data_IF_240695396915
#
_entry.id   IF_240695396915
#
_cell.length_a   1.000
_cell.length_b   1.000
_cell.length_c   1.000
_cell.angle_alpha   90.00
_cell.angle_beta   90.00
_cell.angle_gamma   90.00
#
_symmetry.space_group_name_H-M   'P 1'
#
loop_
_entity.id
_entity.type
_entity.pdbx_description
1 polymer ?
#
# COMPACT_ATOMS: atom_id res chain seq x y z
N UNK A 1 10.98 30.60 -4.45
CA UNK A 1 11.74 29.91 -3.50
C UNK A 1 10.47 29.64 -2.32
N UNK A 2 9.76 30.14 -1.79
CA UNK A 2 9.07 29.66 -0.69
C UNK A 2 8.17 28.57 -0.64
N UNK A 3 7.73 28.87 -2.07
CA UNK A 3 6.58 28.49 -2.23
C UNK A 3 6.63 26.36 -2.49
N UNK A 4 7.19 26.01 -3.20
CA UNK A 4 8.00 24.48 -3.26
C UNK A 4 8.49 24.58 -2.08
N UNK A 5 8.86 24.39 -0.87
CA UNK A 5 9.26 24.22 0.23
C UNK A 5 8.16 23.88 1.11
N UNK A 6 6.50 24.57 0.61
CA UNK A 6 5.59 24.11 1.80
C UNK A 6 5.04 22.93 1.21
N UNK A 7 5.10 23.11 -0.60
CA UNK A 7 4.43 21.92 -1.58
C UNK A 7 5.08 20.68 -1.11
N UNK A 8 6.36 20.56 -0.76
CA UNK A 8 7.17 19.59 -0.48
C UNK A 8 7.40 18.61 0.81
N UNK A 9 6.99 19.61 2.06
CA UNK A 9 6.52 19.08 2.94
C UNK A 9 4.77 18.91 3.05
N UNK A 10 3.95 19.14 2.81
CA UNK A 10 2.85 18.51 2.63
C UNK A 10 2.64 17.61 1.83
N UNK A 11 3.15 17.36 0.51
CA UNK A 11 3.90 15.96 -0.29
C UNK A 11 3.80 14.93 0.60
N UNK A 12 5.18 15.25 1.50
CA UNK A 12 6.09 14.48 2.41
C UNK A 12 4.96 14.16 3.58
N UNK A 13 4.00 15.11 4.27
CA UNK A 13 3.24 14.48 5.19
C UNK A 13 1.78 13.64 4.73
N UNK A 14 1.74 14.19 3.70
CA UNK A 14 0.50 12.88 2.85
C UNK A 14 1.47 11.04 2.53
N UNK A 15 2.93 11.47 2.19
CA UNK A 15 3.29 10.46 1.90
C UNK A 15 3.41 9.76 3.21
N UNK A 16 3.81 9.98 4.45
CA UNK A 16 3.56 9.63 5.66
C UNK A 16 2.31 8.66 6.07
N UNK A 17 1.08 9.55 5.67
CA UNK A 17 -0.30 9.13 6.12
C UNK A 17 -0.39 7.98 5.59
N UNK A 18 -0.50 8.43 4.05
CA UNK A 18 -1.16 7.33 3.10
C UNK A 18 -0.68 5.85 3.33
N UNK A 19 0.98 5.62 3.35
CA UNK A 19 1.54 4.49 3.45
C UNK A 19 1.81 4.03 5.26
N UNK A 20 1.34 4.57 5.57
CA UNK A 20 1.03 4.02 7.52
C UNK A 20 -0.35 3.52 7.16
N UNK A 21 -1.66 4.27 7.14
CA UNK A 21 -2.83 4.05 7.17
C UNK A 21 -3.20 3.17 5.94
N UNK A 22 -2.69 2.33 5.04
CA UNK A 22 -3.12 1.71 4.19
C UNK A 22 -1.93 0.35 4.73
N UNK A 23 -0.75 0.37 5.41
CA UNK A 23 -0.20 -0.78 5.94
C UNK A 23 -1.29 -1.29 7.19
N UNK A 24 -1.49 -0.27 7.87
CA UNK A 24 -2.50 -0.67 9.06
C UNK A 24 -3.84 -1.34 8.76
N UNK A 25 -4.29 -0.64 7.66
CA UNK A 25 -5.64 -1.09 7.09
C UNK A 25 -5.48 -2.71 6.39
N UNK A 26 -4.72 -3.18 5.65
CA UNK A 26 -3.91 -4.42 5.15
C UNK A 26 -4.19 -4.98 6.67
N UNK A 27 -3.70 -5.01 7.88
CA UNK A 27 -2.98 -5.88 8.69
C UNK A 27 -4.25 -5.86 9.59
N UNK A 28 -5.38 -5.13 9.57
CA UNK A 28 -6.54 -5.10 10.88
C UNK A 28 -7.57 -5.50 9.42
N UNK A 29 -7.48 -5.37 8.19
CA UNK A 29 -8.47 -6.44 7.59
C UNK A 29 -8.04 -8.04 7.86
N UNK A 30 -6.89 -8.23 7.42
CA UNK A 30 -6.69 -9.96 7.77
C UNK A 30 -7.08 -9.97 9.10
N UNK A 31 -6.42 -9.44 10.09
CA UNK A 31 -6.49 -9.73 11.52
C UNK A 31 -8.57 -10.01 11.60
N UNK A 32 -9.42 -9.43 11.15
CA UNK A 32 -10.80 -9.29 11.09
C UNK A 32 -11.25 -10.50 10.36
N UNK A 33 -10.81 -10.15 8.79
CA UNK A 33 -11.22 -11.95 8.61
C UNK A 33 -10.85 -12.83 8.79
N UNK A 34 -9.62 -13.27 9.50
CA UNK A 34 -9.40 -14.56 10.12
C UNK A 34 -10.49 -14.74 11.69
N UNK A 35 -10.45 -13.29 12.15
CA UNK A 35 -11.54 -13.74 13.64
C UNK A 35 -12.56 -13.60 13.37
N UNK A 36 -13.25 -13.36 11.96
CA UNK A 36 -14.96 -13.77 11.87
C UNK A 36 -15.08 -14.82 10.64
N UNK A 37 -13.83 -15.58 10.32
CA UNK A 37 -13.57 -17.01 9.65
C UNK A 37 -14.87 -16.78 8.34
N UNK A 38 -13.91 -15.51 7.95
CA UNK A 38 -14.60 -15.60 6.41
C UNK A 38 -13.49 -15.16 5.39
N UNK A 39 -12.53 -16.80 5.80
CA UNK A 39 -11.75 -16.41 4.79
C UNK A 39 -11.78 -18.21 4.28
N UNK A 40 -12.66 -18.95 3.16
CA UNK A 40 -13.03 -20.54 2.99
C UNK A 40 -12.30 -21.09 2.88
N UNK A 41 -10.96 -20.32 2.16
CA UNK A 41 -9.98 -20.72 1.34
C UNK A 41 -9.17 -21.07 2.34
N UNK A 42 -9.19 -21.31 3.66
CA UNK A 42 -8.26 -21.85 4.28
C UNK A 42 -8.30 -23.47 4.62
N UNK A 43 -9.69 -23.64 4.13
CA UNK A 43 -10.12 -25.26 4.08
C UNK A 43 -9.43 -25.39 2.70
N UNK A 44 -10.06 -24.77 1.59
CA UNK A 44 -9.89 -25.21 0.18
C UNK A 44 -8.37 -25.62 -0.72
N UNK A 45 -8.06 -24.25 0.13
CA UNK A 45 -6.87 -23.84 -0.88
C UNK A 45 -5.58 -23.62 0.09
N UNK A 46 -5.01 -23.80 1.23
CA UNK A 46 -4.52 -23.23 2.39
C UNK A 46 -3.19 -23.07 1.97
N UNK A 47 -2.36 -23.34 0.74
CA UNK A 47 -0.73 -23.12 0.81
C UNK A 47 -0.91 -21.75 -0.16
N UNK A 48 -1.98 -21.45 -0.99
CA UNK A 48 -2.22 -20.39 -1.78
C UNK A 48 -2.32 -19.13 -1.38
N UNK A 49 -3.70 -19.46 0.09
CA UNK A 49 -3.91 -18.56 1.23
C UNK A 49 -3.04 -18.05 2.15
N UNK A 50 -1.45 -18.93 2.32
CA UNK A 50 -0.94 -18.92 3.13
C UNK A 50 0.19 -17.62 2.41
N UNK A 51 0.35 -17.93 1.08
CA UNK A 51 1.49 -17.47 0.05
C UNK A 51 0.78 -15.41 -0.02
N UNK A 52 -0.48 -16.10 -0.30
CA UNK A 52 -1.24 -14.34 -0.44
C UNK A 52 -1.12 -13.93 0.71
N UNK A 53 -1.61 -13.99 1.85
CA UNK A 53 -1.28 -13.54 3.06
C UNK A 53 0.01 -12.93 3.61
N UNK A 54 1.55 -13.89 3.33
CA UNK A 54 2.52 -13.53 3.46
C UNK A 54 2.88 -12.19 2.59
N UNK A 55 2.19 -11.96 1.19
CA UNK A 55 2.60 -11.16 0.42
C UNK A 55 2.21 -9.59 0.96
N UNK A 56 1.04 -10.09 1.63
CA UNK A 56 0.12 -8.94 2.12
C UNK A 56 0.98 -8.52 3.31
N UNK A 57 1.20 -9.26 4.27
CA UNK A 57 1.91 -8.91 5.25
C UNK A 57 3.39 -8.23 5.15
N UNK A 58 3.75 -8.79 3.87
CA UNK A 58 5.13 -8.13 3.63
C UNK A 58 4.87 -6.87 2.67
N UNK A 59 3.87 -6.84 1.85
CA UNK A 59 3.33 -5.18 1.67
C UNK A 59 3.53 -4.49 3.06
N UNK A 60 2.30 -4.52 3.49
CA UNK A 60 2.09 -3.77 4.85
C UNK A 60 3.14 -3.46 6.05
N UNK A 61 3.71 -4.38 5.84
CA UNK A 61 5.53 -4.32 6.70
C UNK A 61 5.98 -3.22 5.84
N UNK A 62 6.28 -3.01 4.69
CA UNK A 62 7.24 -2.43 4.25
C UNK A 62 6.20 -1.09 4.04
N UNK A 63 4.89 -0.55 3.58
CA UNK A 63 4.47 0.66 3.78
C UNK A 63 4.84 0.97 5.50
N UNK A 64 4.33 0.59 6.41
CA UNK A 64 4.52 1.64 7.78
C UNK A 64 6.26 1.24 8.22
N UNK A 65 7.12 0.46 7.35
CA UNK A 65 8.49 0.87 7.31
C UNK A 65 8.86 1.95 6.69
N UNK A 66 8.30 2.11 5.43
CA UNK A 66 8.74 3.75 5.31
C UNK A 66 8.13 4.71 5.63
N UNK A 67 6.82 5.09 6.19
CA UNK A 67 6.05 6.00 6.80
C UNK A 67 7.01 6.29 7.91
N UNK A 68 7.43 5.54 8.89
CA UNK A 68 8.63 5.90 9.90
C UNK A 68 9.75 6.28 9.01
N UNK A 69 10.51 5.71 8.24
CA UNK A 69 11.33 5.99 7.58
C UNK A 69 11.36 7.73 7.15
N UNK A 70 10.03 7.67 6.74
CA UNK A 70 9.53 9.66 6.26
C UNK A 70 9.73 10.15 7.70
N UNK A 71 9.22 9.41 8.41
CA UNK A 71 9.43 10.53 10.19
C UNK A 71 10.65 10.80 10.50
N UNK A 72 11.84 9.79 10.38
CA UNK A 72 12.54 9.91 10.71
C UNK A 72 13.90 10.18 9.79
N UNK A 73 13.25 10.81 8.45
CA UNK A 73 14.27 11.48 7.62
C UNK A 73 15.67 10.72 7.24
N UNK A 74 15.33 9.39 7.00
CA UNK A 74 16.01 8.54 6.67
C UNK A 74 16.57 8.05 5.10
N UNK A 75 18.05 7.95 5.00
CA UNK A 75 18.20 7.76 3.54
C UNK A 75 18.14 6.79 2.60
N UNK A 76 17.39 5.60 3.25
CA UNK A 76 16.90 4.73 2.66
C UNK A 76 15.58 4.71 2.35
N UNK A 77 14.23 6.00 2.73
CA UNK A 77 13.15 6.32 2.38
C UNK A 77 12.71 5.48 1.07
N UNK A 78 13.41 6.51 -0.46
CA UNK A 78 13.32 6.19 -1.54
C UNK A 78 13.36 4.68 -2.33
N UNK A 79 14.27 4.33 -1.97
CA UNK A 79 14.37 2.91 -1.89
C UNK A 79 12.75 1.92 -1.74
N UNK A 80 12.56 2.15 -0.46
CA UNK A 80 11.26 0.90 0.63
C UNK A 80 10.31 1.97 -0.11
N UNK A 81 10.35 3.07 -0.66
CA UNK A 81 8.94 3.63 -0.78
C UNK A 81 8.30 2.99 -2.05
N UNK A 82 9.64 3.06 -3.03
CA UNK A 82 9.36 2.18 -4.69
C UNK A 82 9.45 0.93 -4.55
N UNK A 83 9.55 0.38 -3.47
CA UNK A 83 9.57 -1.43 -3.37
C UNK A 83 8.04 -1.31 -2.70
N UNK A 84 7.43 -0.84 -1.94
CA UNK A 84 6.34 -0.66 -1.34
C UNK A 84 4.93 -0.46 -2.44
N UNK A 85 5.45 0.64 -3.22
CA UNK A 85 4.42 1.11 -4.10
C UNK A 85 4.47 0.06 -5.34
N UNK A 86 5.51 -0.43 -5.41
CA UNK A 86 5.55 -1.83 -6.27
C UNK A 86 4.09 -2.93 -6.17
N UNK A 87 4.78 -3.22 -4.83
CA UNK A 87 3.52 -3.98 -3.95
C UNK A 87 2.50 -3.82 -4.02
N UNK A 88 1.93 -2.38 -3.91
CA UNK A 88 0.97 -2.33 -3.61
C UNK A 88 0.12 -2.26 -4.81
N UNK A 89 0.69 -1.60 -5.55
CA UNK A 89 0.05 -1.33 -7.32
C UNK A 89 -0.32 -3.03 -7.89
N UNK A 90 0.44 -3.75 -7.64
CA UNK A 90 0.28 -5.55 -7.77
C UNK A 90 -0.95 -5.62 -6.84
N UNK A 91 -0.98 -5.95 -5.18
CA UNK A 91 -1.77 -5.89 -4.37
C UNK A 91 -3.23 -5.73 -5.23
N UNK A 92 -3.34 -4.53 -5.34
CA UNK A 92 -4.53 -3.62 -5.33
C UNK A 92 -5.53 -3.67 -6.79
N UNK A 93 -4.45 -4.00 -8.08
CA UNK A 93 -5.03 -5.09 -9.43
C UNK A 93 -5.58 -6.37 -9.14
N UNK A 94 -4.59 -7.10 -8.52
CA UNK A 94 -5.20 -8.57 -8.02
C UNK A 94 -6.25 -8.62 -7.60
N UNK A 95 -6.65 -7.10 -6.39
CA UNK A 95 -7.79 -7.66 -5.61
C UNK A 95 -8.79 -6.96 -6.19
N UNK A 96 -8.74 -5.86 -7.03
CA UNK A 96 -9.71 -5.56 -8.11
C UNK A 96 -10.35 -6.46 -9.54
N UNK A 97 -9.68 -7.56 -9.94
CA UNK A 97 -9.69 -8.74 -10.72
C UNK A 97 -10.98 -9.37 -9.83
N UNK A 98 -10.32 -9.93 -8.87
CA UNK A 98 -10.75 -10.82 -7.70
C UNK A 98 -12.75 -9.86 -7.77
N UNK A 99 -12.40 -8.73 -6.78
CA UNK A 99 -13.96 -8.30 -6.53
C UNK A 99 -14.65 -8.22 -7.98
N UNK A 100 -14.08 -7.82 -9.12
CA UNK A 100 -14.67 -7.64 -10.28
C UNK A 100 -15.50 -8.81 -10.50
N UNK A 101 -15.14 -9.88 -10.20
CA UNK A 101 -15.91 -11.02 -10.99
C UNK A 101 -16.95 -11.89 -9.96
N UNK A 102 -16.64 -11.13 -8.68
CA UNK A 102 -17.42 -11.12 -8.09
C UNK A 102 -19.02 -10.19 -8.00
N UNK A 103 -18.55 -9.28 -8.74
CA UNK A 103 -19.78 -7.95 -8.94
C UNK A 103 -20.08 -6.90 -7.80
N UNK A 104 -19.12 -6.85 -6.80
CA UNK A 104 -18.88 -6.17 -5.76
C UNK A 104 -18.46 -4.71 -6.49
N UNK A 105 -18.81 -3.88 -6.98
CA UNK A 105 -18.20 -2.23 -7.74
C UNK A 105 -17.80 -1.47 -6.63
N UNK A 106 -18.10 -1.70 -5.73
CA UNK A 106 -17.79 -0.72 -4.12
C UNK A 106 -16.43 -1.24 -4.33
N UNK A 107 -16.07 -2.56 -3.47
CA UNK A 107 -14.23 -2.99 -3.73
C UNK A 107 -13.64 -2.60 -4.58
N UNK A 108 -14.24 -2.45 -5.88
CA UNK A 108 -12.96 -2.40 -6.99
C UNK A 108 -13.19 -0.56 -7.23
N UNK A 109 -13.90 0.35 -6.95
CA UNK A 109 -13.98 1.24 -7.07
C UNK A 109 -12.81 1.84 -5.97
N UNK A 110 -12.72 1.30 -4.96
CA UNK A 110 -11.95 1.54 -3.93
C UNK A 110 -10.62 1.49 -4.19
N UNK A 111 -10.37 0.16 -4.57
CA UNK A 111 -9.08 -0.56 -5.33
C UNK A 111 -8.60 0.49 -6.47
N UNK A 112 -9.43 0.84 -7.37
CA UNK A 112 -8.72 2.05 -8.57
C UNK A 112 -8.44 3.38 -7.92
N UNK A 113 -9.27 3.47 -6.45
CA UNK A 113 -8.70 5.04 -5.87
C UNK A 113 -7.19 4.78 -5.46
N UNK A 114 -7.36 3.25 -4.42
CA UNK A 114 -5.97 3.36 -4.01
C UNK A 114 -5.00 3.33 -5.41
N UNK A 115 -5.28 2.22 -6.63
CA UNK A 115 -4.21 2.30 -7.04
C UNK A 115 -3.66 3.84 -7.79
N UNK A 116 -4.86 4.57 -8.21
CA UNK A 116 -4.49 6.16 -8.92
C UNK A 116 -3.31 6.78 -7.42
N UNK A 117 -4.12 6.80 -6.50
CA UNK A 117 -2.60 7.69 -5.22
C UNK A 117 -1.66 6.91 -5.79
N UNK A 118 -1.41 5.64 -5.49
CA UNK A 118 -0.11 4.77 -5.21
C UNK A 118 0.57 5.16 -6.99
N UNK A 119 -0.22 5.50 -8.27
CA UNK A 119 0.89 5.36 -9.44
C UNK A 119 0.88 7.33 -9.07
N UNK A 120 0.36 7.77 -9.01
CA UNK A 120 0.69 9.50 -8.83
C UNK A 120 1.74 10.11 -7.62
N UNK A 121 1.97 9.33 -6.90
CA UNK A 121 3.02 9.00 -5.89
C UNK A 121 4.03 8.91 -5.90
N UNK A 122 4.02 7.52 -6.74
CA UNK A 122 5.13 7.07 -7.47
C UNK A 122 6.14 7.78 -8.80
N UNK A 123 4.99 8.52 -9.64
CA UNK A 123 5.56 9.49 -10.25
C UNK A 123 6.18 10.38 -9.70
N UNK A 124 5.44 11.50 -8.66
CA UNK A 124 6.41 12.61 -7.60
C UNK A 124 7.42 11.67 -7.20
N UNK A 125 7.57 10.75 -6.38
CA UNK A 125 8.19 10.49 -6.09
C UNK A 125 9.75 10.02 -6.75
N UNK A 126 9.65 9.77 -8.43
CA UNK A 126 10.37 9.78 -9.18
C UNK A 126 11.44 10.70 -9.60
N UNK A 127 10.91 11.91 -9.56
CA UNK A 127 11.74 13.21 -9.40
C UNK A 127 12.67 13.57 -7.96
N UNK A 128 12.34 13.25 -7.27
CA UNK A 128 13.15 13.21 -5.82
C UNK A 128 14.35 12.44 -6.12
N UNK A 129 14.34 11.08 -6.41
CA UNK A 129 15.25 9.96 -6.69
C UNK A 129 16.43 11.05 -7.31
N UNK A 130 16.95 11.62 -8.31
CA UNK A 130 17.24 12.22 -8.92
C UNK A 130 19.06 13.46 -8.33
N UNK A 131 18.27 13.77 -6.83
CA UNK A 131 19.15 14.60 -6.65
C UNK A 131 19.67 14.29 -5.05
N UNK A 132 19.53 13.01 -4.64
CA UNK A 132 19.88 12.42 -3.28
C UNK A 132 21.24 11.79 -4.09
#
# INVERSE_FOLDING_TARGET
>A
MIVGSRVNEMLRKFKIGYTIFVGVSIISLWIMLFATSQVPELETEPFSLTLHVLSELLLAGSLIICGIGYIKNTRWVPYVFMFSMGLLVYSVINAAGYYGESGDFAMVIMFALLLTIAAVLTVLSLKEGYYT
#
